data_IF_112706868870
#
_entry.id   IF_112706868870
#
_cell.length_a   1.000
_cell.length_b   1.000
_cell.length_c   1.000
_cell.angle_alpha   90.00
_cell.angle_beta   90.00
_cell.angle_gamma   90.00
#
_symmetry.space_group_name_H-M   'P 1'
#
loop_
_entity.id
_entity.type
_entity.pdbx_description
1 polymer ?
#
# COMPACT_ATOMS: atom_id res chain seq x y z
N UNK A 1 20.42 10.79 -31.23
CA UNK A 1 19.54 10.51 -32.53
C UNK A 1 18.23 10.70 -31.98
N UNK A 2 17.46 11.76 -33.07
CA UNK A 2 16.06 11.65 -32.42
C UNK A 2 15.38 10.61 -32.90
N UNK A 3 14.53 9.85 -31.79
CA UNK A 3 13.43 9.24 -31.38
C UNK A 3 12.22 9.23 -32.70
N UNK A 4 12.20 8.88 -34.11
CA UNK A 4 11.17 9.46 -34.88
C UNK A 4 9.62 8.99 -33.99
N UNK A 5 8.85 9.57 -33.60
CA UNK A 5 7.99 9.48 -33.06
C UNK A 5 6.80 8.48 -34.16
N UNK A 6 6.48 7.63 -34.69
CA UNK A 6 5.81 6.54 -35.32
C UNK A 6 4.79 6.91 -35.82
N UNK A 7 3.81 7.20 -34.31
CA UNK A 7 2.34 7.62 -34.26
C UNK A 7 2.05 9.17 -35.31
N UNK A 8 2.79 10.02 -34.66
CA UNK A 8 2.64 11.36 -35.46
C UNK A 8 2.86 11.00 -37.25
N UNK A 9 3.78 10.13 -37.69
CA UNK A 9 3.76 9.51 -38.90
C UNK A 9 2.56 8.99 -39.56
N UNK A 10 2.26 8.29 -39.13
CA UNK A 10 0.68 7.61 -38.90
C UNK A 10 -0.48 8.30 -39.26
N UNK A 11 -0.31 9.31 -38.72
CA UNK A 11 -1.57 9.98 -38.34
C UNK A 11 -1.25 10.82 -39.39
N UNK A 12 0.00 11.72 -39.89
CA UNK A 12 -0.14 12.66 -41.21
C UNK A 12 -0.14 11.72 -42.09
N UNK A 13 0.29 10.58 -42.24
CA UNK A 13 0.13 9.62 -43.51
C UNK A 13 -1.83 9.61 -43.78
N UNK A 14 -2.21 9.07 -42.85
CA UNK A 14 -3.78 8.56 -43.13
C UNK A 14 -4.86 9.92 -43.00
N UNK A 15 -4.07 11.42 -42.62
CA UNK A 15 -4.75 12.54 -43.18
C UNK A 15 -4.74 12.60 -44.76
N UNK A 16 -4.29 12.23 -45.73
CA UNK A 16 -4.37 12.35 -47.21
C UNK A 16 -5.10 11.54 -47.79
N UNK A 17 -5.76 10.68 -46.82
CA UNK A 17 -6.87 9.42 -47.33
C UNK A 17 -8.70 10.23 -47.17
N UNK A 18 -9.53 9.74 -47.95
CA UNK A 18 -10.66 9.82 -47.77
C UNK A 18 -11.40 9.34 -45.82
N UNK A 19 -12.43 10.00 -45.77
CA UNK A 19 -12.58 10.08 -44.11
C UNK A 19 -13.35 8.63 -43.66
N UNK A 20 -13.62 8.05 -44.79
CA UNK A 20 -13.92 6.87 -44.39
C UNK A 20 -12.96 5.83 -44.12
N UNK A 21 -11.67 5.58 -45.40
CA UNK A 21 -10.68 4.75 -44.94
C UNK A 21 -9.62 5.22 -43.68
N UNK A 22 -9.38 6.80 -43.62
CA UNK A 22 -8.94 7.40 -42.43
C UNK A 22 -9.09 6.76 -41.67
N UNK A 23 -10.54 6.62 -41.50
CA UNK A 23 -11.20 6.43 -39.66
C UNK A 23 -11.33 4.61 -39.60
N UNK A 24 -11.17 3.97 -40.83
CA UNK A 24 -10.27 2.93 -40.84
C UNK A 24 -9.51 2.48 -40.23
N UNK A 25 -7.93 2.87 -41.15
CA UNK A 25 -7.15 3.11 -40.46
C UNK A 25 -6.33 3.70 -39.04
N UNK A 26 -6.80 4.75 -38.88
CA UNK A 26 -6.90 5.47 -37.14
C UNK A 26 -7.47 4.10 -36.12
N UNK A 27 -8.88 3.36 -36.38
CA UNK A 27 -9.19 2.32 -35.83
C UNK A 27 -8.07 0.90 -35.49
N UNK A 28 -7.48 0.78 -36.87
CA UNK A 28 -6.91 -0.77 -36.99
C UNK A 28 -5.26 -0.25 -36.13
N UNK A 29 -4.74 1.16 -36.57
CA UNK A 29 -2.91 1.23 -36.86
C UNK A 29 -2.83 2.21 -35.46
N UNK A 30 -4.03 2.56 -34.56
CA UNK A 30 -3.67 3.45 -33.64
C UNK A 30 -3.44 2.21 -32.28
N UNK A 31 -4.91 1.75 -32.13
CA UNK A 31 -4.49 0.37 -30.77
C UNK A 31 -3.11 -0.58 -31.09
N UNK A 32 -2.71 -0.62 -32.67
CA UNK A 32 -2.09 -1.75 -32.43
C UNK A 32 -0.55 -1.03 -32.44
N UNK A 33 -0.15 0.18 -32.26
CA UNK A 33 1.00 1.11 -32.16
C UNK A 33 0.83 1.20 -30.47
N UNK A 34 -0.28 1.91 -30.28
CA UNK A 34 -0.70 2.40 -28.82
C UNK A 34 -0.13 0.37 -28.04
N UNK A 35 -0.57 -0.23 -28.26
CA UNK A 35 -0.26 -1.75 -27.48
C UNK A 35 0.90 -2.62 -27.80
N UNK A 36 1.84 -2.37 -28.89
CA UNK A 36 3.08 -2.29 -29.07
C UNK A 36 4.01 -0.70 -28.37
N UNK A 37 3.56 -0.01 -27.47
CA UNK A 37 4.22 0.10 -26.26
C UNK A 37 4.09 -0.62 -25.62
N UNK A 38 5.00 -1.35 -24.88
CA UNK A 38 4.85 -2.71 -24.23
C UNK A 38 4.49 -1.79 -22.99
N UNK A 39 3.61 -3.07 -21.84
CA UNK A 39 2.38 -2.28 -20.85
C UNK A 39 3.83 -2.41 -19.66
N UNK A 40 5.02 -1.40 -19.99
CA UNK A 40 5.92 -1.14 -19.00
C UNK A 40 5.30 -0.86 -17.62
N UNK A 41 4.21 -0.78 -16.99
CA UNK A 41 3.54 -0.85 -15.83
C UNK A 41 3.73 -2.57 -14.98
N UNK A 42 3.94 -3.90 -15.73
CA UNK A 42 3.62 -4.72 -14.87
C UNK A 42 5.48 -4.62 -13.84
N UNK A 43 6.47 -4.69 -15.22
CA UNK A 43 7.62 -4.38 -14.55
C UNK A 43 8.38 -3.11 -13.76
N UNK A 44 7.37 -1.91 -13.88
CA UNK A 44 8.27 -1.12 -13.45
C UNK A 44 7.98 -1.15 -12.03
N UNK A 45 7.13 -1.40 -11.39
CA UNK A 45 7.09 -1.52 -9.80
C UNK A 45 8.16 -3.29 -9.12
N UNK A 46 8.44 -3.77 -10.21
CA UNK A 46 9.42 -4.61 -9.92
C UNK A 46 10.29 -4.34 -9.84
N UNK A 47 11.30 -3.56 -10.52
CA UNK A 47 12.13 -2.84 -11.12
C UNK A 47 12.69 -1.77 -10.09
N UNK A 48 11.50 -0.95 -9.82
CA UNK A 48 11.85 0.17 -8.45
C UNK A 48 11.69 -0.69 -7.50
N UNK A 49 11.22 -1.80 -6.95
CA UNK A 49 11.50 -2.99 -5.81
C UNK A 49 12.86 -3.34 -5.60
N UNK A 50 13.02 -3.92 -6.80
CA UNK A 50 14.42 -4.37 -7.07
C UNK A 50 15.78 -3.16 -6.93
N UNK A 51 15.49 -1.76 -7.48
CA UNK A 51 16.05 -0.85 -6.75
C UNK A 51 16.01 -0.43 -5.54
N UNK A 52 15.14 -0.37 -5.20
CA UNK A 52 14.44 0.06 -3.66
C UNK A 52 15.52 -1.36 -3.11
N UNK A 53 15.31 -2.63 -3.05
CA UNK A 53 16.09 -3.67 -2.66
C UNK A 53 17.57 -3.19 -2.20
N UNK A 54 17.99 -3.00 -3.46
CA UNK A 54 19.63 -2.80 -3.08
C UNK A 54 20.07 -1.31 -2.77
N UNK A 55 19.04 -0.43 -2.30
CA UNK A 55 19.33 0.95 -2.17
C UNK A 55 19.49 1.23 -0.52
N UNK A 56 19.83 2.19 0.38
CA UNK A 56 19.87 2.14 1.37
C UNK A 56 18.74 2.93 2.02
N UNK A 57 17.72 2.92 0.69
CA UNK A 57 16.44 3.84 1.19
C UNK A 57 15.42 2.55 1.82
N UNK A 58 14.38 3.37 2.34
CA UNK A 58 13.35 2.88 3.23
C UNK A 58 11.85 3.16 2.61
N UNK A 59 11.16 1.75 2.09
CA UNK A 59 9.76 2.89 2.07
C UNK A 59 8.83 2.32 2.60
N UNK A 60 8.19 2.78 3.55
CA UNK A 60 7.26 2.46 4.45
C UNK A 60 5.29 3.08 4.10
N UNK A 61 4.39 2.57 4.59
CA UNK A 61 3.20 2.95 4.79
C UNK A 61 3.24 3.82 6.12
N UNK A 62 2.72 4.96 5.42
CA UNK A 62 2.37 5.81 6.94
C UNK A 62 0.73 5.11 7.07
N UNK A 63 0.81 5.89 8.57
CA UNK A 63 -0.71 5.57 9.28
C UNK A 63 -1.71 6.48 8.62
N UNK A 64 -1.36 7.40 7.74
CA UNK A 64 -1.96 8.75 6.90
C UNK A 64 -2.26 7.95 5.79
N UNK A 65 -3.85 7.85 5.05
CA UNK A 65 -4.62 8.12 4.24
C UNK A 65 -3.84 7.19 3.09
N UNK A 66 -3.03 6.40 3.22
CA UNK A 66 -2.61 5.66 1.87
C UNK A 66 -1.35 6.11 1.64
N UNK A 67 -0.38 7.36 2.12
CA UNK A 67 0.77 7.56 2.26
C UNK A 67 1.87 7.11 2.50
N UNK A 68 2.87 7.09 1.39
CA UNK A 68 4.17 6.35 1.72
C UNK A 68 5.41 7.31 1.65
N UNK A 69 5.97 6.58 3.00
CA UNK A 69 7.34 7.17 3.25
C UNK A 69 8.46 6.56 2.45
N UNK A 70 9.08 7.75 2.11
CA UNK A 70 10.71 7.07 1.57
C UNK A 70 11.71 7.96 1.78
N UNK A 71 12.57 7.42 3.02
CA UNK A 71 13.42 7.63 4.08
C UNK A 71 14.60 6.92 3.77
N UNK A 72 16.23 7.37 3.80
CA UNK A 72 17.47 6.90 4.04
C UNK A 72 17.84 5.93 5.15
N UNK A 73 17.81 4.51 5.19
CA UNK A 73 18.01 3.60 6.33
C UNK A 73 18.92 4.40 7.30
N UNK A 74 20.23 4.49 6.88
CA UNK A 74 21.28 5.04 8.60
C UNK A 74 20.20 6.57 9.06
N UNK A 75 19.53 7.14 8.19
CA UNK A 75 18.28 8.28 8.45
C UNK A 75 17.29 8.06 9.74
N UNK A 76 16.73 6.79 8.74
CA UNK A 76 15.94 5.98 9.44
C UNK A 76 15.92 5.36 11.11
N UNK A 77 17.21 4.71 11.40
CA UNK A 77 17.92 4.13 12.64
C UNK A 77 18.04 5.22 13.39
N UNK A 78 18.74 6.22 12.93
CA UNK A 78 19.15 7.47 13.89
C UNK A 78 17.95 7.97 14.53
N UNK A 79 16.63 8.58 13.56
CA UNK A 79 15.23 9.05 14.20
C UNK A 79 15.21 7.95 14.65
N UNK A 80 14.78 6.64 14.79
CA UNK A 80 14.08 5.96 15.81
C UNK A 80 14.95 5.35 16.36
N UNK A 81 16.20 5.60 16.53
CA UNK A 81 17.46 5.49 18.07
C UNK A 81 16.80 6.80 18.72
N UNK A 82 16.98 8.33 18.64
CA UNK A 82 16.64 9.21 18.85
C UNK A 82 15.44 9.18 19.64
N UNK A 83 14.16 9.07 19.02
CA UNK A 83 12.91 8.60 19.64
C UNK A 83 12.58 7.19 20.46
N UNK A 84 13.09 6.26 20.48
CA UNK A 84 13.29 5.39 21.28
C UNK A 84 14.28 5.17 22.49
N UNK A 85 15.32 6.63 22.29
CA UNK A 85 15.76 6.32 23.83
C UNK A 85 15.47 7.51 24.89
N UNK A 86 14.10 8.12 24.10
CA UNK A 86 13.46 9.61 24.88
C UNK A 86 12.41 8.28 26.30
N UNK A 87 13.19 8.39 27.16
CA UNK A 87 12.86 7.73 28.96
C UNK A 87 11.64 8.13 29.29
N UNK A 88 11.38 9.62 29.21
CA UNK A 88 10.18 10.53 29.57
C UNK A 88 8.40 10.14 28.82
N UNK A 89 9.01 9.75 27.38
CA UNK A 89 7.69 9.41 26.64
C UNK A 89 7.59 8.01 26.60
N UNK A 90 8.43 7.13 26.09
CA UNK A 90 8.60 5.71 25.75
C UNK A 90 9.05 4.71 27.04
N UNK A 91 8.65 3.99 27.29
CA UNK A 91 8.97 2.69 27.77
C UNK A 91 9.13 1.23 27.82
N UNK A 92 10.70 0.92 28.19
CA UNK A 92 10.78 -0.94 27.23
C UNK A 92 9.63 -1.80 28.28
N UNK A 93 8.50 -2.37 27.52
CA UNK A 93 7.93 -3.75 28.08
C UNK A 93 8.50 -4.68 28.39
N UNK A 94 9.17 -5.51 29.40
CA UNK A 94 9.22 -6.45 29.91
C UNK A 94 8.66 -7.76 29.20
N UNK A 95 7.11 -7.56 29.16
CA UNK A 95 6.17 -8.41 28.61
C UNK A 95 5.64 -7.86 27.75
N UNK A 96 4.90 -8.63 26.85
CA UNK A 96 4.11 -8.89 25.69
C UNK A 96 3.00 -7.94 26.69
N UNK A 97 2.21 -7.33 26.55
CA UNK A 97 1.29 -6.29 26.97
C UNK A 97 0.07 -7.30 26.79
N UNK A 98 -0.60 -7.82 24.93
CA UNK A 98 -1.97 -8.52 24.75
C UNK A 98 -2.66 -8.89 25.54
N UNK A 99 -1.74 -9.96 26.02
CA UNK A 99 -2.55 -10.95 26.74
C UNK A 99 -3.11 -10.21 28.09
N UNK A 100 -2.63 -9.10 28.90
CA UNK A 100 -3.18 -8.56 29.82
C UNK A 100 -3.85 -7.67 29.75
N UNK A 101 -3.85 -6.72 28.54
CA UNK A 101 -5.30 -6.00 27.64
C UNK A 101 -6.55 -6.94 27.41
N UNK A 102 -5.95 -7.48 26.93
CA UNK A 102 -7.07 -9.01 26.67
C UNK A 102 -8.00 -9.23 27.69
N UNK A 103 -7.28 -9.45 28.95
CA UNK A 103 -8.11 -9.80 30.06
C UNK A 103 -8.89 -8.82 30.51
N UNK A 104 -8.33 -7.70 30.69
CA UNK A 104 -8.89 -6.25 30.92
C UNK A 104 -10.01 -5.70 30.27
N UNK A 105 -10.29 -6.12 28.67
CA UNK A 105 -11.17 -5.86 28.31
C UNK A 105 -12.52 -7.27 28.07
N UNK A 106 -11.94 -8.30 28.63
CA UNK A 106 -12.97 -9.08 28.57
C UNK A 106 -13.40 -9.06 30.18
N UNK A 107 -12.87 -8.78 30.74
CA UNK A 107 -13.44 -7.99 32.29
C UNK A 107 -14.51 -6.60 31.95
N UNK A 108 -14.42 -6.44 31.28
CA UNK A 108 -15.05 -4.61 31.17
C UNK A 108 -16.24 -5.21 30.07
N UNK A 109 -16.23 -6.06 29.24
CA UNK A 109 -17.64 -6.81 28.25
C UNK A 109 -18.17 -7.56 29.21
N UNK A 110 -17.48 -8.37 30.18
CA UNK A 110 -18.43 -9.12 31.34
C UNK A 110 -19.40 -7.91 32.27
N UNK A 111 -18.78 -7.14 32.80
CA UNK A 111 -19.04 -5.75 33.76
C UNK A 111 -20.50 -5.30 33.05
N UNK A 112 -20.09 -4.78 31.26
CA UNK A 112 -21.15 -4.57 30.36
C UNK A 112 -22.64 -5.24 30.56
N UNK A 113 -22.11 -6.51 30.55
CA UNK A 113 -23.09 -7.18 29.80
C UNK A 113 -24.15 -7.14 31.04
N UNK A 114 -23.47 -7.34 32.89
CA UNK A 114 -23.98 -7.71 33.86
C UNK A 114 -25.25 -6.93 34.19
N UNK A 115 -24.59 -5.66 33.70
CA UNK A 115 -25.29 -4.07 33.69
C UNK A 115 -26.48 -3.76 32.61
N UNK A 116 -26.46 -4.88 31.91
CA UNK A 116 -27.41 -5.11 30.22
C UNK A 116 -27.43 -3.87 30.08
N UNK A 117 -25.95 -3.48 29.24
CA UNK A 117 -25.74 -2.43 28.25
C UNK A 117 -24.98 -3.19 27.12
N UNK A 118 -25.01 -4.24 27.04
CA UNK A 118 -25.18 -4.82 25.74
C UNK A 118 -25.63 -6.80 25.99
N UNK A 119 -25.40 -7.52 24.86
CA UNK A 119 -25.96 -8.57 24.96
C UNK A 119 -25.27 -9.25 24.74
N UNK A 120 -25.50 -10.51 25.12
CA UNK A 120 -24.08 -11.87 24.63
C UNK A 120 -24.07 -12.16 23.40
N UNK A 121 -24.30 -11.65 22.19
CA UNK A 121 -24.00 -12.13 20.83
C UNK A 121 -22.77 -10.79 20.90
N UNK A 122 -23.31 -9.61 21.13
CA UNK A 122 -22.29 -8.32 21.34
C UNK A 122 -20.93 -9.11 22.08
N UNK A 123 -20.86 -9.32 23.16
CA UNK A 123 -19.99 -10.29 23.84
C UNK A 123 -18.71 -11.17 22.42
N UNK A 124 -19.58 -12.01 22.34
CA UNK A 124 -19.16 -12.99 21.68
C UNK A 124 -18.55 -12.71 20.56
N UNK A 125 -19.32 -11.81 19.44
CA UNK A 125 -18.45 -10.98 18.50
C UNK A 125 -17.32 -10.79 18.50
N UNK A 126 -17.19 -9.38 19.59
CA UNK A 126 -16.28 -9.11 20.28
C UNK A 126 -15.06 -9.97 20.64
N UNK A 127 -15.29 -10.50 21.03
CA UNK A 127 -14.29 -11.60 21.59
C UNK A 127 -13.50 -12.40 20.72
N UNK A 128 -14.47 -12.64 19.76
CA UNK A 128 -13.99 -13.56 18.41
C UNK A 128 -13.33 -12.36 17.66
N UNK A 129 -13.09 -11.36 17.14
CA UNK A 129 -12.49 -10.54 16.48
C UNK A 129 -11.15 -9.86 17.48
N UNK A 130 -10.96 -10.15 18.56
CA UNK A 130 -9.77 -9.78 19.21
C UNK A 130 -8.81 -11.10 19.11
N UNK A 131 -9.22 -12.10 19.31
CA UNK A 131 -8.55 -13.44 19.18
C UNK A 131 -8.63 -13.51 17.66
N UNK A 132 -8.73 -13.00 16.45
CA UNK A 132 -8.88 -13.62 14.99
C UNK A 132 -7.50 -12.77 14.91
N UNK A 133 -7.62 -11.21 15.60
CA UNK A 133 -6.78 -10.33 14.93
C UNK A 133 -5.36 -10.59 15.48
N UNK A 134 -5.04 -11.51 16.94
CA UNK A 134 -3.95 -11.79 17.52
C UNK A 134 -3.09 -13.35 15.92
N UNK A 135 -3.91 -13.92 15.97
CA UNK A 135 -4.12 -15.06 14.65
C UNK A 135 -2.76 -14.71 13.50
N UNK A 136 -3.64 -13.62 13.31
CA UNK A 136 -2.63 -12.46 11.66
C UNK A 136 -1.72 -11.93 12.22
N UNK A 137 -0.99 -11.77 12.88
CA UNK A 137 0.19 -10.94 13.46
C UNK A 137 1.14 -11.98 13.80
N UNK A 138 1.27 -12.95 13.31
CA UNK A 138 2.15 -14.27 13.46
C UNK A 138 2.47 -14.30 11.93
#
# INVERSE_FOLDING_TARGET
>A
MPSRNILVEVINIADKFPEETKREMEMELIPNNLTHQEPAHRNRFAVIRKNLESNEQLVLQADKEGSTVIMDKKQYAKKMEYILRDRTTYRILNKEPTMMINGIVCAMLKDMHMNREIDAWTINSIKKRIHDHQQNTD
#
